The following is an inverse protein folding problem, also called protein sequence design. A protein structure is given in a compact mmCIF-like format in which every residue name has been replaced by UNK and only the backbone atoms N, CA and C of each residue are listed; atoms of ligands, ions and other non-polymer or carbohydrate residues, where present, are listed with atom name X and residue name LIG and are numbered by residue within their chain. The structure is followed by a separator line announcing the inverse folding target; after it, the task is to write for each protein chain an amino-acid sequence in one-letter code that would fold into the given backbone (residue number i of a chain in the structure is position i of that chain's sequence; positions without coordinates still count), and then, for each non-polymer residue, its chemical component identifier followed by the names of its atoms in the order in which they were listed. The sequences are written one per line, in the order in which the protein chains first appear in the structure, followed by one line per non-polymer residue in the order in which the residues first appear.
data_IF_284331792596
#
_entry.id   IF_284331792596
#
_cell.length_a   1.000
_cell.length_b   1.000
_cell.length_c   1.000
_cell.angle_alpha   90.00
_cell.angle_beta   90.00
_cell.angle_gamma   90.00
#
_symmetry.space_group_name_H-M   'P 1'
#
loop_
_entity.id
_entity.type
_entity.pdbx_description
1 polymer ?
#
# COMPACT_ATOMS: atom_id res chain seq x y z
N UNK A 1 -44.82 41.19 11.01
CA UNK A 1 -44.38 40.70 12.17
C UNK A 1 -43.20 39.61 12.67
N UNK A 2 -42.96 38.31 11.82
CA UNK A 2 -41.13 38.81 12.06
C UNK A 2 -40.88 38.45 13.08
N UNK A 3 -40.45 37.04 13.04
CA UNK A 3 -39.39 36.28 13.61
C UNK A 3 -39.01 35.00 12.68
N UNK A 4 -37.82 35.87 11.55
CA UNK A 4 -37.53 34.88 11.19
C UNK A 4 -36.37 33.66 12.39
N UNK A 5 -36.69 32.68 12.59
CA UNK A 5 -36.20 31.71 12.70
C UNK A 5 -35.37 31.00 11.95
N UNK A 6 -33.87 31.81 11.78
CA UNK A 6 -33.00 31.49 11.75
C UNK A 6 -31.74 30.25 11.71
N UNK A 7 -32.58 28.93 11.32
CA UNK A 7 -32.05 27.66 11.34
C UNK A 7 -30.64 27.97 10.78
N UNK A 8 -30.20 28.34 10.42
CA UNK A 8 -28.37 28.35 9.78
C UNK A 8 -28.14 27.28 10.16
N UNK A 9 -27.88 26.94 8.97
CA UNK A 9 -26.53 25.48 8.33
C UNK A 9 -25.85 24.69 9.32
N UNK A 10 -26.52 23.71 9.84
CA UNK A 10 -25.66 22.95 10.63
C UNK A 10 -24.39 22.50 9.81
N UNK A 11 -23.49 22.66 10.59
CA UNK A 11 -22.19 22.56 10.42
C UNK A 11 -21.68 21.86 10.18
N UNK A 12 -20.84 20.93 9.08
CA UNK A 12 -20.72 19.99 8.85
C UNK A 12 -19.41 19.76 9.75
N UNK A 13 -19.75 18.81 11.33
CA UNK A 13 -19.02 18.49 11.84
C UNK A 13 -18.00 17.58 10.88
N UNK A 14 -16.80 18.15 11.04
CA UNK A 14 -15.47 17.53 9.93
C UNK A 14 -15.59 16.17 10.20
N UNK A 15 -15.98 15.57 9.38
CA UNK A 15 -15.52 14.16 9.00
C UNK A 15 -14.43 13.63 9.21
N UNK A 16 -12.94 14.49 8.98
CA UNK A 16 -11.62 14.28 8.85
C UNK A 16 -11.81 14.01 10.87
N UNK A 17 -11.97 14.83 11.94
CA UNK A 17 -11.92 15.06 13.23
C UNK A 17 -12.43 13.43 13.41
N UNK A 18 -13.96 13.00 13.40
CA UNK A 18 -14.39 12.25 13.97
C UNK A 18 -13.57 10.54 13.23
N UNK A 19 -13.08 10.82 12.52
CA UNK A 19 -11.98 9.53 11.91
C UNK A 19 -10.62 10.12 12.85
N UNK A 20 -10.53 10.93 12.70
CA UNK A 20 -8.79 10.96 13.52
C UNK A 20 -9.00 10.46 14.74
N UNK A 21 -10.43 10.77 15.22
CA UNK A 21 -10.26 10.35 16.80
C UNK A 21 -10.49 9.07 17.34
N UNK A 22 -11.25 7.98 15.79
CA UNK A 22 -11.39 7.05 15.66
C UNK A 22 -10.09 5.91 15.60
N UNK A 23 -9.12 6.42 14.90
CA UNK A 23 -8.18 6.18 14.82
C UNK A 23 -7.63 6.29 16.04
N UNK A 24 -7.06 7.03 16.50
CA UNK A 24 -6.40 7.40 18.14
C UNK A 24 -6.86 6.53 18.96
N UNK A 25 -8.62 6.19 19.06
CA UNK A 25 -9.34 5.10 20.19
C UNK A 25 -8.55 3.70 19.99
N UNK A 26 -8.09 3.16 18.62
CA UNK A 26 -7.63 1.75 18.31
C UNK A 26 -6.48 1.41 17.64
N UNK A 27 -5.33 2.54 17.99
CA UNK A 27 -4.08 2.31 17.86
C UNK A 27 -3.71 1.20 18.54
N UNK A 28 -3.91 0.22 18.86
CA UNK A 28 -3.07 -0.42 19.35
C UNK A 28 -3.22 -2.06 18.25
N UNK A 29 -4.47 -1.69 17.06
CA UNK A 29 -4.29 -2.54 15.97
C UNK A 29 -2.98 -2.17 15.06
N UNK A 30 -3.00 -0.67 14.79
CA UNK A 30 -1.88 0.11 14.32
C UNK A 30 -0.48 -0.27 14.90
N UNK A 31 -0.24 -0.01 15.71
CA UNK A 31 0.87 -0.58 16.25
C UNK A 31 1.26 -2.04 16.23
N UNK A 32 0.06 -2.91 16.30
CA UNK A 32 0.34 -4.48 15.94
C UNK A 32 0.86 -4.35 14.71
N UNK A 33 -0.02 -4.08 13.42
CA UNK A 33 0.37 -4.10 12.21
C UNK A 33 1.67 -3.22 11.49
N UNK A 34 2.11 -2.21 12.64
CA UNK A 34 3.26 -1.54 12.24
C UNK A 34 4.04 -2.93 12.70
N UNK A 35 4.32 -3.36 14.02
CA UNK A 35 5.43 -4.72 14.31
C UNK A 35 5.22 -5.36 13.62
N UNK A 36 4.38 -6.22 13.39
CA UNK A 36 4.13 -7.58 12.27
C UNK A 36 5.02 -6.49 10.83
N UNK A 37 4.52 -6.11 10.15
CA UNK A 37 5.39 -5.51 8.79
C UNK A 37 6.86 -5.29 9.07
N UNK A 38 7.00 -4.66 10.44
CA UNK A 38 8.81 -4.05 10.40
C UNK A 38 9.13 -6.06 10.54
N UNK A 39 8.66 -6.69 11.35
CA UNK A 39 9.45 -7.89 11.65
C UNK A 39 9.87 -8.29 10.26
N UNK A 40 8.68 -8.70 9.33
CA UNK A 40 8.63 -9.36 8.14
C UNK A 40 9.33 -8.41 7.14
N UNK A 41 9.05 -7.27 7.22
CA UNK A 41 10.13 -6.55 6.38
C UNK A 41 11.73 -6.87 6.77
N UNK A 42 12.08 -6.51 8.18
CA UNK A 42 13.36 -6.95 8.46
C UNK A 42 13.84 -8.83 8.16
N UNK A 43 12.71 -9.42 8.63
CA UNK A 43 13.37 -10.41 7.97
C UNK A 43 13.69 -10.93 6.02
N UNK A 44 12.89 -9.74 5.46
CA UNK A 44 13.03 -10.47 3.95
C UNK A 44 14.41 -9.63 3.85
N UNK A 45 14.84 -8.19 4.33
CA UNK A 45 16.18 -7.74 3.92
C UNK A 45 17.00 -8.22 4.71
N UNK A 46 17.00 -8.84 5.63
CA UNK A 46 18.10 -8.99 6.52
C UNK A 46 18.99 -10.59 5.49
N UNK A 47 17.79 -11.32 5.11
CA UNK A 47 18.45 -12.48 4.07
C UNK A 47 19.73 -11.53 2.84
N UNK A 48 19.13 -10.24 2.37
CA UNK A 48 19.83 -9.87 1.05
C UNK A 48 20.72 -8.63 1.83
N UNK A 49 20.54 -8.32 2.99
CA UNK A 49 21.86 -7.25 3.74
C UNK A 49 22.90 -7.99 4.30
N UNK A 50 23.04 -9.33 4.86
CA UNK A 50 24.04 -10.27 4.64
C UNK A 50 24.96 -10.77 3.15
N UNK A 51 23.88 -11.11 1.88
CA UNK A 51 24.97 -11.15 0.89
C UNK A 51 25.16 -9.56 1.03
N UNK A 52 24.88 -8.70 0.84
CA UNK A 52 25.24 -7.44 0.24
C UNK A 52 26.80 -7.30 1.16
N UNK A 53 26.88 -7.11 2.29
CA UNK A 53 27.65 -7.15 3.37
C UNK A 53 28.63 -8.03 2.96
N UNK A 54 28.74 -9.06 2.65
CA UNK A 54 30.09 -9.81 1.98
C UNK A 54 30.86 -9.04 1.04
N UNK A 55 30.13 -8.16 -0.12
CA UNK A 55 30.70 -7.63 -0.75
C UNK A 55 30.96 -6.27 -0.34
N UNK A 56 30.51 -5.94 -0.13
CA UNK A 56 30.81 -4.39 0.61
C UNK A 56 32.30 -4.18 1.46
N UNK A 57 32.27 -5.71 1.76
CA UNK A 57 33.22 -5.81 3.02
C UNK A 57 35.10 -5.75 2.37
N UNK A 58 34.88 -6.13 1.12
CA UNK A 58 36.05 -5.79 -0.09
C UNK A 58 35.89 -5.15 -0.93
N UNK A 59 35.00 -4.18 -0.88
CA UNK A 59 34.85 -3.09 -1.97
C UNK A 59 34.85 -1.38 -1.65
N UNK A 60 35.89 -0.42 -1.92
CA UNK A 60 36.11 0.77 -1.56
C UNK A 60 34.58 1.52 -2.09
N UNK A 61 33.11 0.63 -2.65
CA UNK A 61 32.00 1.17 -2.41
C UNK A 61 30.99 1.55 -1.28
N UNK A 62 31.78 0.89 0.04
CA UNK A 62 31.14 1.07 1.49
C UNK A 62 31.84 2.43 2.14
N UNK A 63 33.32 3.08 1.76
CA UNK A 63 33.53 4.18 2.25
C UNK A 63 32.60 5.97 1.62
N UNK A 64 32.41 5.14 0.02
CA UNK A 64 31.30 6.37 -0.53
C UNK A 64 30.49 6.41 0.55
N UNK A 65 29.22 5.27 0.53
CA UNK A 65 28.43 4.62 1.44
C UNK A 65 27.58 5.39 2.43
N UNK A 66 29.11 5.68 3.41
CA UNK A 66 29.45 6.32 4.80
C UNK A 66 29.65 7.71 4.88
N UNK A 67 30.21 8.65 3.62
CA UNK A 67 30.46 10.21 3.64
C UNK A 67 29.78 10.77 2.62
N UNK A 68 28.41 9.95 1.83
CA UNK A 68 27.28 10.42 1.11
C UNK A 68 26.16 9.34 0.76
N UNK A 69 25.00 9.54 0.78
CA UNK A 69 24.37 8.74 0.56
C UNK A 69 23.92 9.39 -0.73
N UNK A 70 24.87 7.69 -2.17
CA UNK A 70 25.01 8.77 -3.47
C UNK A 70 24.12 7.81 -4.39
N UNK A 71 22.88 8.49 -4.83
CA UNK A 71 21.81 7.31 -5.75
C UNK A 71 22.44 7.18 -6.89
N UNK A 72 23.28 7.40 -7.84
CA UNK A 72 23.68 6.72 -8.74
C UNK A 72 24.35 5.48 -8.38
N UNK A 73 24.95 4.92 -6.80
CA UNK A 73 26.12 4.40 -6.95
C UNK A 73 24.75 3.13 -6.37
N UNK A 74 23.59 3.37 -5.68
CA UNK A 74 22.88 2.30 -5.57
C UNK A 74 21.70 2.08 -7.07
N UNK A 75 21.56 2.55 -8.02
CA UNK A 75 21.18 2.47 -9.08
C UNK A 75 21.91 1.22 -10.00
N UNK A 76 23.23 1.67 -9.79
CA UNK A 76 24.31 0.46 -10.50
C UNK A 76 24.53 -0.71 -9.80
N UNK A 77 24.41 -1.01 -8.21
CA UNK A 77 24.47 -2.08 -7.68
C UNK A 77 23.22 -2.70 -7.77
N UNK A 78 21.49 -2.13 -7.85
CA UNK A 78 20.78 -2.60 -8.58
C UNK A 78 20.68 -3.23 -9.96
N UNK A 79 21.45 -2.51 -10.63
CA UNK A 79 21.53 -3.63 -12.39
C UNK A 79 22.68 -4.30 -12.27
N UNK A 80 23.31 -4.58 -11.31
CA UNK A 80 24.53 -5.66 -10.98
C UNK A 80 23.66 -7.29 -11.32
N UNK A 81 24.21 -7.45 -12.46
CA UNK A 81 23.72 -8.94 -12.88
C UNK A 81 24.81 -10.21 -12.35
N UNK A 82 25.52 -10.19 -11.67
CA UNK A 82 26.65 -10.67 -11.29
C UNK A 82 26.07 -11.52 -9.89
N UNK A 83 25.27 -11.23 -9.47
CA UNK A 83 24.51 -11.94 -8.11
C UNK A 83 22.37 -12.11 -8.62
N UNK A 84 22.31 -13.39 -8.76
CA UNK A 84 21.22 -13.54 -8.59
C UNK A 84 21.06 -13.53 -6.58
N UNK A 85 20.23 -11.68 -6.42
CA UNK A 85 19.46 -12.30 -5.33
C UNK A 85 18.42 -13.15 -5.14
N UNK A 86 18.70 -13.90 -3.82
CA UNK A 86 18.10 -15.03 -3.15
C UNK A 86 16.52 -14.63 -3.56
N UNK A 87 16.26 -14.01 -4.39
CA UNK A 87 14.92 -13.10 -5.01
C UNK A 87 13.71 -14.29 -4.81
N UNK A 88 14.06 -15.23 -5.18
CA UNK A 88 13.02 -16.49 -4.76
C UNK A 88 12.53 -16.75 -3.20
N UNK A 89 13.70 -16.69 -2.63
CA UNK A 89 13.55 -16.60 -1.19
C UNK A 89 12.25 -15.15 -0.48
N UNK A 90 12.83 -14.23 -1.15
CA UNK A 90 13.09 -12.63 -0.18
C UNK A 90 11.32 -12.62 -1.13
N UNK A 91 10.87 -13.17 -2.67
CA UNK A 91 9.85 -12.88 -2.87
C UNK A 91 8.87 -13.79 -2.44
N UNK A 92 8.91 -15.22 -2.03
CA UNK A 92 8.63 -16.11 -1.50
C UNK A 92 8.05 -15.27 0.12
N UNK A 93 8.78 -14.32 1.10
CA UNK A 93 8.44 -13.85 1.83
C UNK A 93 7.61 -12.23 1.95
N UNK A 94 7.60 -11.79 0.82
CA UNK A 94 6.34 -10.78 0.57
C UNK A 94 5.84 -11.39 0.01
N UNK A 95 5.06 -12.53 -0.90
CA UNK A 95 3.78 -13.28 -1.09
C UNK A 95 3.21 -13.54 0.55
N UNK A 96 4.20 -14.65 1.28
CA UNK A 96 3.36 -14.64 2.51
C UNK A 96 3.05 -13.65 3.55
N UNK A 97 3.58 -12.56 3.19
CA UNK A 97 3.42 -11.05 4.18
C UNK A 97 2.62 -10.61 3.31
N UNK A 98 2.24 -10.55 1.80
CA UNK A 98 0.75 -9.58 1.38
C UNK A 98 -0.24 -10.79 1.52
N UNK A 99 -0.58 -12.18 1.50
CA UNK A 99 -1.53 -13.04 1.72
C UNK A 99 -2.00 -12.84 3.48
N UNK A 100 -0.71 -13.00 4.14
CA UNK A 100 -1.34 -12.53 5.74
C UNK A 100 -2.07 -11.50 6.00
N UNK A 101 -1.53 -10.36 5.38
CA UNK A 101 -1.67 -9.53 5.38
C UNK A 101 -3.28 -8.72 4.81
N UNK A 102 -3.51 -9.49 3.84
CA UNK A 102 -4.95 -9.86 2.82
C UNK A 102 -5.78 -10.01 3.83
N UNK A 103 -5.74 -11.66 4.84
CA UNK A 103 -6.14 -12.54 5.87
C UNK A 103 -6.17 -11.12 7.05
N UNK A 104 -6.01 -10.57 7.33
CA UNK A 104 -6.18 -9.98 8.72
C UNK A 104 -6.89 -8.72 8.35
N UNK A 105 -6.55 -7.82 7.14
CA UNK A 105 -7.54 -6.83 6.76
C UNK A 105 -9.00 -7.34 6.82
N UNK A 106 -9.38 -8.41 6.76
CA UNK A 106 -11.16 -8.63 7.13
C UNK A 106 -11.20 -8.93 8.65
N UNK A 107 -10.13 -8.99 9.39
CA UNK A 107 -10.52 -9.12 10.76
C UNK A 107 -10.29 -7.58 11.26
N UNK A 108 -9.30 -6.83 10.72
CA UNK A 108 -9.13 -5.52 11.43
C UNK A 108 -10.20 -4.85 10.64
N UNK A 109 -10.97 -4.76 9.71
CA UNK A 109 -12.36 -3.94 9.41
C UNK A 109 -13.30 -4.30 10.29
N UNK A 110 -13.20 -5.57 10.67
CA UNK A 110 -14.70 -5.69 11.56
C UNK A 110 -13.86 -5.02 12.61
N UNK A 111 -13.10 -5.34 13.45
CA UNK A 111 -12.52 -4.37 14.49
C UNK A 111 -12.84 -3.25 14.55
N UNK A 112 -12.37 -2.54 13.38
CA UNK A 112 -13.22 -1.17 13.18
C UNK A 112 -14.58 -0.58 13.81
N UNK A 113 -15.36 -1.38 13.00
CA UNK A 113 -16.41 -1.13 13.35
C UNK A 113 -17.30 -1.78 14.10
N UNK A 114 -16.83 -2.87 14.70
CA UNK A 114 -17.39 -3.46 16.47
C UNK A 114 -17.02 -1.93 17.37
N UNK A 115 -18.07 -1.52 17.59
CA UNK A 115 -18.09 -0.76 18.70
C UNK A 115 -17.60 -1.27 20.38
N UNK A 116 -16.89 -2.10 20.18
CA UNK A 116 -16.40 -3.28 21.28
C UNK A 116 -15.04 -4.10 20.67
N UNK A 117 -14.07 -4.13 21.97
CA UNK A 117 -12.74 -5.07 21.93
C UNK A 117 -13.71 -6.35 20.95
N UNK A 118 -12.98 -6.80 20.41
CA UNK A 118 -13.31 -8.40 20.07
C UNK A 118 -12.69 -8.81 20.21
N UNK A 119 -12.98 -10.65 20.89
CA UNK A 119 -12.62 -11.92 21.63
C UNK A 119 -11.36 -11.73 20.22
N UNK A 120 -10.54 -12.75 20.62
CA UNK A 120 -9.43 -13.19 19.25
C UNK A 120 -10.10 -14.33 18.73
N UNK A 121 -11.22 -14.82 18.85
CA UNK A 121 -11.89 -16.23 18.35
C UNK A 121 -12.75 -15.40 17.10
N UNK A 122 -13.29 -14.30 17.63
CA UNK A 122 -14.70 -13.74 16.47
C UNK A 122 -13.08 -12.43 15.78
N UNK A 123 -12.60 -12.23 15.86
CA UNK A 123 -11.45 -11.39 15.06
C UNK A 123 -10.95 -12.62 14.23
N UNK A 124 -10.77 -13.68 14.79
CA UNK A 124 -9.76 -14.70 13.15
C UNK A 124 -11.31 -15.09 12.38
N UNK A 125 -12.07 -15.54 13.19
CA UNK A 125 -13.53 -15.74 12.50
C UNK A 125 -13.58 -14.30 11.18
N UNK A 126 -13.69 -13.67 11.77
CA UNK A 126 -13.94 -12.67 10.39
C UNK A 126 -13.21 -12.21 9.40
N UNK A 127 -11.84 -12.65 9.84
CA UNK A 127 -10.59 -12.72 8.86
C UNK A 127 -10.89 -13.56 7.69
N UNK A 128 -11.57 -15.30 8.18
CA UNK A 128 -11.85 -16.21 7.58
C UNK A 128 -12.94 -15.74 6.55
N UNK A 129 -14.01 -15.54 6.95
CA UNK A 129 -15.38 -15.03 6.70
C UNK A 129 -15.00 -13.74 5.21
N UNK A 130 -14.53 -13.04 5.83
CA UNK A 130 -13.77 -12.03 4.32
C UNK A 130 -13.18 -12.34 3.63
N UNK A 131 -11.74 -13.35 4.19
CA UNK A 131 -10.24 -13.66 3.25
C UNK A 131 -11.06 -13.94 1.43
N UNK A 132 -11.85 -14.66 1.00
CA UNK A 132 -12.21 -15.06 0.12
C UNK A 132 -12.98 -13.77 -0.62
N UNK A 133 -13.38 -13.24 -0.15
CA UNK A 133 -14.30 -12.08 -1.02
C UNK A 133 -13.20 -11.08 -1.42
N UNK A 134 -12.14 -10.73 -0.34
CA UNK A 134 -10.97 -10.17 -0.61
C UNK A 134 -10.29 -10.39 -1.58
N UNK A 135 -10.07 -11.49 -1.60
CA UNK A 135 -8.69 -12.62 -2.23
C UNK A 135 -9.59 -12.67 -4.22
N UNK A 136 -10.89 -12.59 -3.89
CA UNK A 136 -11.78 -11.98 -5.31
C UNK A 136 -11.43 -10.68 -5.92
N UNK A 137 -11.85 -9.78 -4.88
CA UNK A 137 -11.66 -8.54 -5.04
C UNK A 137 -10.28 -7.74 -5.55
N UNK A 138 -9.21 -8.52 -4.99
CA UNK A 138 -7.71 -8.35 -5.15
C UNK A 138 -7.60 -8.59 -6.90
N UNK A 139 -8.14 -10.17 -7.42
CA UNK A 139 -8.07 -10.47 -8.66
C UNK A 139 -8.56 -9.62 -9.54
N UNK A 140 -9.60 -8.86 -8.83
CA UNK A 140 -10.66 -7.67 -10.15
C UNK A 140 -9.79 -6.10 -10.12
N UNK A 141 -8.51 -6.11 -8.97
CA UNK A 141 -7.96 -5.52 -8.62
C UNK A 141 -6.99 -5.26 -9.40
N UNK A 142 -5.98 -6.48 -9.44
CA UNK A 142 -4.78 -6.85 -10.40
C UNK A 142 -5.25 -6.54 -11.99
N UNK A 143 -6.60 -6.76 -12.46
CA UNK A 143 -7.12 -7.06 -13.96
C UNK A 143 -7.34 -5.41 -14.18
N UNK A 144 -7.57 -4.34 -13.14
CA UNK A 144 -7.84 -3.26 -13.38
C UNK A 144 -6.77 -2.36 -13.73
N UNK A 145 -5.62 -2.77 -12.80
CA UNK A 145 -4.00 -2.09 -12.82
C UNK A 145 -3.86 -2.77 -14.64
N UNK A 146 -3.87 -3.64 -15.71
CA UNK A 146 -3.18 -3.65 -16.42
C UNK A 146 -3.37 -2.64 -17.50
N UNK A 147 -3.87 -1.96 -17.40
CA UNK A 147 -4.11 -0.46 -18.38
C UNK A 147 -3.28 0.53 -18.11
N UNK A 148 -3.17 0.85 -16.52
CA UNK A 148 -2.21 1.68 -16.30
C UNK A 148 -0.80 1.36 -15.85
N UNK A 149 -0.46 0.06 -16.37
CA UNK A 149 0.98 -0.77 -16.39
C UNK A 149 0.95 -0.53 -17.98
N UNK A 150 0.10 -0.46 -18.84
CA UNK A 150 0.38 -0.48 -20.33
C UNK A 150 0.90 1.33 -20.32
N UNK A 151 -0.24 2.09 -19.69
CA UNK A 151 -0.01 3.31 -20.07
C UNK A 151 1.73 3.68 -19.54
N UNK A 152 1.77 3.20 -18.18
CA UNK A 152 3.13 3.49 -18.02
C UNK A 152 4.37 3.04 -19.04
N UNK A 153 4.35 1.77 -19.59
CA UNK A 153 5.00 1.61 -20.37
C UNK A 153 5.14 2.64 -21.80
N UNK A 154 3.74 2.86 -22.16
CA UNK A 154 3.87 3.71 -22.63
C UNK A 154 4.84 4.93 -22.96
N UNK A 155 4.65 6.18 -21.52
CA UNK A 155 5.43 6.52 -20.89
C UNK A 155 7.02 6.53 -21.08
N UNK A 156 7.28 6.20 -20.80
CA UNK A 156 8.91 5.19 -20.35
C UNK A 156 9.76 5.30 -21.87
N UNK A 157 8.48 4.30 -23.06
CA UNK A 157 9.20 4.55 -24.07
C UNK A 157 9.15 5.72 -24.64
N UNK A 158 8.51 6.85 -24.86
CA UNK A 158 8.10 8.09 -25.14
C UNK A 158 8.94 8.84 -24.29
N UNK A 159 9.79 9.26 -23.53
CA UNK A 159 10.58 9.64 -22.35
C UNK A 159 12.29 9.32 -23.21
N UNK A 160 11.93 7.62 -23.03
CA UNK A 160 13.06 7.22 -24.06
C UNK A 160 13.56 7.72 -25.31
N UNK A 161 12.59 7.94 -26.27
CA UNK A 161 12.78 8.85 -27.29
C UNK A 161 12.97 10.05 -27.52
N UNK A 162 12.64 10.38 -27.02
CA UNK A 162 12.90 12.01 -26.69
C UNK A 162 14.04 12.25 -25.91
N UNK A 163 14.80 11.75 -24.93
CA UNK A 163 15.82 11.83 -24.88
C UNK A 163 16.78 11.32 -25.98
N UNK A 164 16.41 10.54 -26.79
CA UNK A 164 17.50 10.41 -27.86
C UNK A 164 17.34 11.08 -29.09
N UNK A 165 16.46 11.71 -29.58
CA UNK A 165 16.63 12.50 -30.42
C UNK A 165 16.30 13.95 -30.70
N UNK A 166 16.81 14.51 -29.05
CA UNK A 166 16.64 15.78 -28.42
C UNK A 166 18.23 16.09 -28.36
N UNK A 167 18.54 17.29 -29.01
CA UNK A 167 20.03 18.03 -28.69
C UNK A 167 20.16 18.55 -26.81
N UNK A 168 19.01 18.52 -25.99
CA UNK A 168 18.69 18.82 -25.06
C UNK A 168 18.42 17.53 -24.39
N UNK A 169 19.05 17.07 -23.15
CA UNK A 169 19.24 15.62 -22.44
C UNK A 169 18.12 16.16 -21.17
N UNK A 170 17.70 17.64 -20.85
CA UNK A 170 16.67 17.34 -20.15
C UNK A 170 15.46 17.12 -20.35
N UNK A 171 14.97 17.58 -21.52
CA UNK A 171 13.47 17.08 -21.94
C UNK A 171 12.73 15.91 -22.02
N UNK A 172 13.61 14.77 -22.13
CA UNK A 172 13.60 13.38 -21.73
C UNK A 172 13.24 13.23 -20.30
N UNK A 173 13.76 13.52 -19.48
CA UNK A 173 13.87 13.64 -17.62
C UNK A 173 13.02 14.24 -17.39
N UNK A 174 12.42 15.23 -18.00
CA UNK A 174 10.99 15.87 -17.95
C UNK A 174 9.83 15.42 -17.92
N UNK A 175 9.58 14.90 -19.00
CA UNK A 175 8.55 14.08 -19.60
C UNK A 175 8.21 12.57 -18.66
N UNK A 176 9.81 11.45 -18.38
CA UNK A 176 9.19 10.57 -17.39
C UNK A 176 8.93 10.91 -16.04
N UNK A 177 9.37 12.33 -15.68
CA UNK A 177 9.06 12.43 -14.04
C UNK A 177 7.41 13.01 -13.89
N UNK A 178 7.02 13.49 -15.00
CA UNK A 178 5.68 13.99 -15.23
C UNK A 178 4.58 12.88 -15.52
N UNK A 179 5.28 12.35 -16.66
CA UNK A 179 4.33 10.57 -17.14
C UNK A 179 4.56 9.98 -15.63
N UNK A 180 5.30 9.92 -14.93
CA UNK A 180 5.35 8.68 -13.59
C UNK A 180 4.77 9.33 -12.41
N UNK A 181 4.75 10.55 -12.56
CA UNK A 181 3.59 11.44 -11.52
C UNK A 181 2.16 10.91 -11.96
N UNK A 182 2.07 10.68 -13.06
CA UNK A 182 0.48 10.95 -13.20
C UNK A 182 -0.35 9.60 -13.04
N UNK A 183 1.14 8.54 -13.60
CA UNK A 183 0.73 7.24 -13.11
C UNK A 183 0.68 6.96 -11.32
N UNK A 184 1.78 7.63 -10.73
CA UNK A 184 1.53 7.28 -9.36
C UNK A 184 -0.13 7.84 -8.97
N UNK A 185 -0.43 8.99 -9.19
CA UNK A 185 -1.98 9.26 -8.79
C UNK A 185 -3.20 8.66 -9.43
N UNK A 186 -2.59 7.80 -10.69
CA UNK A 186 -4.02 7.27 -10.78
C UNK A 186 -3.97 5.62 -10.29
N UNK A 187 -2.72 5.34 -9.57
CA UNK A 187 -2.26 4.25 -8.57
C UNK A 187 -2.99 4.19 -7.30
N UNK A 188 -2.81 5.90 -6.56
CA UNK A 188 -3.12 6.06 -5.45
C UNK A 188 -4.60 6.39 -5.60
N UNK A 189 -5.55 6.52 -6.78
CA UNK A 189 -6.56 6.75 -6.78
C UNK A 189 -7.55 5.25 -6.76
N UNK A 190 -7.33 4.17 -7.84
CA UNK A 190 -7.33 3.02 -7.93
C UNK A 190 -7.17 2.29 -6.46
N UNK A 191 -6.05 2.52 -5.84
CA UNK A 191 -5.98 1.78 -4.67
C UNK A 191 -6.99 2.14 -3.45
N UNK A 192 -7.52 3.90 -3.17
CA UNK A 192 -8.73 4.43 -2.75
C UNK A 192 -9.67 3.57 -3.06
N UNK A 193 -9.96 3.17 -4.65
CA UNK A 193 -11.65 2.75 -4.55
C UNK A 193 -10.94 1.43 -4.29
N UNK A 194 -10.36 0.68 -4.14
CA UNK A 194 -10.21 -0.73 -3.66
C UNK A 194 -10.47 -0.90 -2.31
N UNK A 195 -9.73 0.17 -1.37
CA UNK A 195 -9.65 0.46 0.11
C UNK A 195 -11.40 0.23 0.63
N UNK A 196 -11.94 1.55 -0.48
CA UNK A 196 -13.29 2.02 -0.01
C UNK A 196 -13.96 0.77 -0.39
N UNK A 197 -13.95 -0.21 -1.42
CA UNK A 197 -14.70 -1.20 -1.69
C UNK A 197 -14.80 -2.43 -0.58
N UNK A 198 -13.34 -2.81 -0.11
CA UNK A 198 -13.35 -3.72 1.12
C UNK A 198 -14.11 -3.03 2.05
N UNK A 199 -14.22 -1.62 2.61
CA UNK A 199 -14.96 -1.07 4.27
C UNK A 199 -16.66 -1.64 3.04
N UNK A 200 -16.64 -1.31 2.14
CA UNK A 200 -18.97 -1.49 1.63
C UNK A 200 -18.56 -2.88 2.21
N UNK A 201 -18.03 -4.04 1.66
CA UNK A 201 -17.83 -5.12 1.91
C UNK A 201 -18.62 -6.09 2.95
N UNK A 202 -17.47 -5.43 3.99
CA UNK A 202 -17.84 -5.60 5.58
C UNK A 202 -18.58 -4.98 6.02
N UNK A 203 -19.49 -3.32 5.24
CA UNK A 203 -20.13 -2.83 6.20
C UNK A 203 -21.72 -3.58 5.65
N UNK A 204 -21.70 -4.07 4.78
CA UNK A 204 -23.04 -4.82 4.24
C UNK A 204 -23.57 -6.08 4.67
N UNK A 205 -22.37 -6.74 4.88
CA UNK A 205 -22.63 -8.51 5.14
C UNK A 205 -23.48 -8.07 6.66
N UNK A 206 -22.81 -7.20 7.56
CA UNK A 206 -23.42 -7.19 9.09
C UNK A 206 -24.84 -6.43 9.17
N UNK A 207 -25.01 -5.54 7.70
CA UNK A 207 -26.11 -4.87 7.95
C UNK A 207 -27.03 -5.63 7.56
N UNK A 208 -27.13 -6.58 6.81
CA UNK A 208 -28.31 -7.61 6.02
C UNK A 208 -28.25 -9.08 7.36
N UNK A 209 -26.84 -8.90 7.99
CA UNK A 209 -27.02 -10.11 9.34
C UNK A 209 -28.34 -9.42 10.06
N UNK A 210 -27.76 -8.30 10.93
CA UNK A 210 -28.65 -7.64 11.74
C UNK A 210 -30.08 -7.24 11.77
N UNK A 211 -30.47 -7.33 10.14
CA UNK A 211 -31.65 -6.98 9.69
C UNK A 211 -31.85 -8.21 9.55
N UNK A 212 -31.93 -9.76 9.05
CA UNK A 212 -32.02 -10.89 9.66
C UNK A 212 -32.21 -11.32 10.97
N UNK A 213 -32.22 -10.88 11.89
CA UNK A 213 -32.13 -11.11 13.61
C UNK A 213 -33.12 -10.26 14.16
N UNK A 214 -33.19 -8.57 13.15
CA UNK A 214 -34.24 -8.17 13.89
C UNK A 214 -35.31 -7.93 13.20
N UNK A 215 -35.77 -8.07 11.82
CA UNK A 215 -36.92 -8.43 11.11
C UNK A 215 -37.50 -9.40 10.65
#
# INVERSE_FOLDING_TARGET
MGGLRDDSMDAPHSVIGEGARLVWRRQGALWWAYVVNLMLGLMGTLSTAIGVGAILNHSFASEKLVHGFDVPTLAELAMNPAQPFHAASAMLFVLVFFIFMLFIEGGVLAAYRADRKLPTAEFFDACGRFFWRFFRLLILFAIALIPILILNRIVTRWSDRLATDSPQPLRGFEVQVAGTLVVLVLLMVMRLAFDIAQVRIVVEDERAVRRALWG
#
